data_IF_227077006623
#
_entry.id   IF_227077006623
#
_cell.length_a   1.000
_cell.length_b   1.000
_cell.length_c   1.000
_cell.angle_alpha   90.00
_cell.angle_beta   90.00
_cell.angle_gamma   90.00
#
_symmetry.space_group_name_H-M   'P 1'
#
loop_
_entity.id
_entity.type
_entity.pdbx_description
1 polymer ?
#
# COMPACT_ATOMS: atom_id res chain seq x y z
N UNK A 1 -29.62 0.66 36.61
CA UNK A 1 -28.02 0.76 36.52
C UNK A 1 -27.79 -0.38 35.05
N UNK A 2 -27.87 0.42 33.86
CA UNK A 2 -28.10 -0.86 32.88
C UNK A 2 -26.50 -1.21 32.31
N UNK A 3 -26.95 -2.42 32.10
CA UNK A 3 -25.37 -3.02 31.27
C UNK A 3 -25.08 -2.21 29.90
N UNK A 4 -23.98 -2.10 29.96
CA UNK A 4 -23.03 -1.26 28.58
C UNK A 4 -23.00 -2.25 27.32
N UNK A 5 -23.75 -2.45 26.45
CA UNK A 5 -23.95 -2.44 25.02
C UNK A 5 -23.03 -3.53 24.95
N UNK A 6 -22.85 -4.36 24.18
CA UNK A 6 -21.92 -5.38 23.65
C UNK A 6 -21.13 -4.88 22.20
N UNK A 7 -20.00 -4.58 22.12
CA UNK A 7 -18.96 -3.90 21.24
C UNK A 7 -19.33 -5.52 20.27
N UNK A 8 -20.07 -4.95 19.31
CA UNK A 8 -20.79 -5.97 18.07
C UNK A 8 -18.88 -6.66 17.32
N UNK A 9 -18.87 -7.41 18.18
CA UNK A 9 -17.04 -7.76 17.68
C UNK A 9 -17.30 -8.24 16.11
N UNK A 10 -16.43 -7.72 15.30
CA UNK A 10 -16.21 -8.04 13.92
C UNK A 10 -15.67 -9.87 13.83
N UNK A 11 -16.71 -9.98 13.41
CA UNK A 11 -16.54 -11.69 13.13
C UNK A 11 -15.51 -12.13 11.65
N UNK A 12 -15.05 -11.48 11.26
CA UNK A 12 -14.33 -11.55 10.01
C UNK A 12 -13.00 -10.80 9.85
N UNK A 13 -12.75 -9.89 10.49
CA UNK A 13 -11.26 -8.49 10.63
C UNK A 13 -10.57 -9.37 12.04
N UNK A 14 -9.05 -9.36 12.11
CA UNK A 14 -8.40 -9.77 13.13
C UNK A 14 -8.30 -8.51 14.41
N UNK A 15 -8.50 -7.29 13.21
CA UNK A 15 -8.17 -5.99 13.86
C UNK A 15 -9.45 -5.39 14.48
N UNK A 16 -9.46 -4.49 15.39
CA UNK A 16 -10.23 -4.42 16.58
C UNK A 16 -11.08 -2.99 16.03
N UNK A 17 -9.58 -2.33 15.44
CA UNK A 17 -10.06 -0.54 15.42
C UNK A 17 -9.88 -0.82 13.48
N UNK A 18 -9.85 0.57 13.14
CA UNK A 18 -9.84 0.83 11.53
C UNK A 18 -8.71 1.48 11.71
N UNK A 19 -8.09 2.04 12.66
CA UNK A 19 -6.90 3.03 13.03
C UNK A 19 -5.53 1.90 13.30
N UNK A 20 -6.28 0.42 13.52
CA UNK A 20 -4.97 -0.35 13.15
C UNK A 20 -4.37 -0.26 12.32
N UNK A 21 -4.75 -0.30 11.12
CA UNK A 21 -5.06 -0.43 9.61
C UNK A 21 -3.41 0.60 9.55
N UNK A 22 -3.72 1.51 10.08
CA UNK A 22 -2.61 2.54 9.67
C UNK A 22 -1.62 2.41 10.73
N UNK A 23 -1.14 2.23 11.93
CA UNK A 23 -0.64 1.64 12.61
C UNK A 23 0.28 0.75 11.99
N UNK A 24 -0.38 -0.27 11.88
CA UNK A 24 0.20 -1.32 10.71
C UNK A 24 0.91 -0.64 9.75
N UNK A 25 0.25 0.08 9.06
CA UNK A 25 0.84 0.74 7.51
C UNK A 25 2.46 1.42 8.15
N UNK A 26 2.28 2.28 9.03
CA UNK A 26 3.60 2.26 9.57
C UNK A 26 4.43 1.70 10.23
N UNK A 27 4.04 0.62 11.21
CA UNK A 27 4.85 -0.06 11.35
C UNK A 27 5.79 -1.07 10.30
N UNK A 28 5.28 -1.16 9.19
CA UNK A 28 5.64 -2.07 8.10
C UNK A 28 6.96 -1.20 7.26
N UNK A 29 6.41 0.02 7.13
CA UNK A 29 7.46 1.01 6.52
C UNK A 29 8.68 1.22 7.31
N UNK A 30 8.61 1.02 8.85
CA UNK A 30 9.77 1.03 9.74
C UNK A 30 10.33 -0.19 9.62
N UNK A 31 10.04 -1.64 9.78
CA UNK A 31 10.21 -2.69 9.50
C UNK A 31 11.22 -2.82 8.46
N UNK A 32 10.35 -2.19 7.33
CA UNK A 32 11.03 -2.56 5.99
C UNK A 32 12.74 -1.69 5.94
N UNK A 33 12.19 -0.74 6.38
CA UNK A 33 13.40 0.28 6.27
C UNK A 33 14.75 -0.48 7.29
N UNK A 34 14.49 -1.17 8.40
CA UNK A 34 15.14 -1.73 9.37
C UNK A 34 15.90 -2.87 8.77
N UNK A 35 15.25 -3.58 7.87
CA UNK A 35 15.32 -4.60 7.12
C UNK A 35 16.55 -4.49 5.65
N UNK A 36 15.95 -3.26 4.99
CA UNK A 36 16.87 -3.16 3.87
C UNK A 36 18.31 -2.61 4.57
N UNK A 37 18.16 -1.38 5.35
CA UNK A 37 19.34 -1.39 5.90
C UNK A 37 20.47 -2.45 7.01
N UNK A 38 19.85 -3.60 7.65
CA UNK A 38 20.55 -4.38 7.68
C UNK A 38 21.34 -5.04 6.81
N UNK A 39 20.39 -5.62 5.66
CA UNK A 39 20.61 -6.19 4.42
C UNK A 39 21.62 -5.50 3.33
N UNK A 40 21.42 -4.14 3.20
CA UNK A 40 22.39 -3.53 3.18
C UNK A 40 23.88 -3.64 3.83
N UNK A 41 23.83 -3.30 4.87
CA UNK A 41 25.36 -3.45 5.69
C UNK A 41 25.79 -4.73 6.08
N UNK A 42 25.68 -5.63 5.87
CA UNK A 42 25.35 -6.90 5.29
C UNK A 42 26.26 -7.24 4.01
N UNK A 43 26.33 -6.53 2.93
CA UNK A 43 26.90 -6.87 1.86
C UNK A 43 25.66 -7.24 1.09
N UNK A 44 24.40 -7.44 0.91
CA UNK A 44 23.58 -7.72 0.27
C UNK A 44 22.87 -6.91 -0.97
N UNK A 45 22.88 -6.99 -1.94
CA UNK A 45 22.90 -6.88 -3.67
C UNK A 45 22.52 -6.80 -4.66
N UNK A 46 21.97 -6.50 -5.65
CA UNK A 46 20.95 -5.19 -5.50
C UNK A 46 19.95 -5.54 -4.45
N UNK A 47 19.30 -4.98 -4.00
CA UNK A 47 18.21 -5.00 -3.39
C UNK A 47 16.75 -4.80 -3.99
N UNK A 48 15.33 -5.31 -3.46
CA UNK A 48 14.52 -5.05 -4.36
C UNK A 48 13.33 -5.71 -4.06
N UNK A 49 11.95 -5.08 -3.48
CA UNK A 49 10.55 -5.41 -2.84
C UNK A 49 9.35 -5.34 -3.90
N UNK A 50 9.11 -6.51 -3.39
CA UNK A 50 7.46 -7.14 -4.07
C UNK A 50 6.30 -7.58 -2.95
N UNK A 51 4.48 -7.40 -3.55
CA UNK A 51 3.91 -7.47 -2.61
C UNK A 51 2.95 -8.06 -3.49
N UNK A 52 2.29 -8.32 -2.79
CA UNK A 52 0.65 -9.21 -3.68
C UNK A 52 -0.01 -8.25 -2.43
N UNK A 53 -1.53 -7.97 -3.10
CA UNK A 53 -2.31 -7.49 -2.64
C UNK A 53 -2.04 -6.47 -1.48
N UNK A 54 -2.79 -6.36 -0.25
CA UNK A 54 -2.30 -5.62 0.60
C UNK A 54 -0.59 -5.78 0.88
N UNK A 55 -0.22 -6.55 0.95
CA UNK A 55 1.56 -6.39 0.83
C UNK A 55 1.80 -5.74 -0.34
N UNK A 56 1.28 -5.54 -1.76
CA UNK A 56 1.89 -4.78 -2.89
C UNK A 56 1.98 -3.48 -2.45
N UNK A 57 0.71 -3.13 -1.66
CA UNK A 57 0.60 -1.34 -0.89
C UNK A 57 1.29 -1.20 -0.74
N UNK A 58 1.35 -2.29 0.96
CA UNK A 58 2.46 -1.56 1.48
C UNK A 58 4.02 -1.27 1.33
N UNK A 59 4.39 -2.71 0.28
CA UNK A 59 5.57 -2.74 -0.68
C UNK A 59 5.76 -1.02 -1.09
N UNK A 60 4.97 -1.03 -1.65
CA UNK A 60 4.58 0.80 -2.65
C UNK A 60 5.01 1.93 -1.57
N UNK A 61 4.68 1.84 -0.28
CA UNK A 61 4.95 3.30 1.09
C UNK A 61 6.10 2.68 1.64
N UNK A 62 6.64 1.39 1.83
CA UNK A 62 8.08 1.34 2.09
C UNK A 62 9.08 1.74 1.23
N UNK A 63 8.84 1.67 -0.12
CA UNK A 63 9.87 1.69 -1.39
C UNK A 63 9.95 3.67 -1.39
N UNK A 64 8.16 3.66 -1.34
CA UNK A 64 8.22 5.05 -1.72
C UNK A 64 9.29 6.22 -0.07
N UNK A 65 9.49 5.87 0.91
CA UNK A 65 10.55 6.22 1.82
C UNK A 65 11.61 5.75 1.79
N UNK A 66 12.21 4.73 1.26
CA UNK A 66 13.87 4.41 0.57
C UNK A 66 14.62 5.33 0.13
N UNK A 67 15.70 5.78 0.88
CA UNK A 67 16.28 6.94 0.03
C UNK A 67 17.38 6.69 -1.38
N UNK A 68 16.87 5.41 -1.43
CA UNK A 68 17.91 5.02 -2.98
C UNK A 68 16.91 4.08 -3.94
N UNK A 69 17.36 4.25 -4.80
CA UNK A 69 16.62 3.59 -6.32
C UNK A 69 16.57 1.74 -5.74
N UNK A 70 15.43 1.36 -6.37
CA UNK A 70 15.14 0.19 -5.89
C UNK A 70 13.87 -0.39 -6.34
N UNK A 71 14.32 -1.53 -7.36
CA UNK A 71 13.07 -2.45 -7.97
C UNK A 71 11.73 -2.55 -7.13
N UNK A 72 11.02 -2.26 -7.85
CA UNK A 72 9.36 -1.98 -6.60
C UNK A 72 8.68 -3.07 -7.91
N UNK A 73 7.82 -4.22 -7.13
CA UNK A 73 7.42 -4.81 -7.80
C UNK A 73 5.63 -5.36 -7.21
N UNK A 74 4.44 -4.19 -7.68
CA UNK A 74 3.67 -4.41 -6.47
C UNK A 74 3.07 -5.00 -6.87
N UNK A 75 2.39 -6.24 -6.98
CA UNK A 75 1.18 -6.95 -7.79
C UNK A 75 0.10 -7.20 -7.34
N UNK A 76 -1.06 -6.80 -8.05
CA UNK A 76 -2.70 -6.74 -7.80
C UNK A 76 -2.52 -6.07 -6.87
N UNK A 77 -2.00 -4.68 -6.87
CA UNK A 77 -2.23 -3.28 -5.44
C UNK A 77 -2.37 -2.10 -6.01
N UNK A 78 -2.42 -1.28 -5.98
CA UNK A 78 -3.18 -0.44 -6.22
C UNK A 78 -2.85 1.21 -5.67
N UNK A 79 -2.89 2.13 -5.77
CA UNK A 79 -2.68 3.41 -5.34
C UNK A 79 -2.95 3.93 -3.76
N UNK A 80 -4.24 3.20 -3.76
CA UNK A 80 -4.99 3.26 -2.98
C UNK A 80 -6.39 2.48 -2.11
N UNK A 81 -6.36 2.25 -0.59
CA UNK A 81 -6.78 1.40 -0.16
C UNK A 81 -8.37 1.55 -0.35
N UNK A 82 -8.68 2.63 -0.33
CA UNK A 82 -9.89 3.40 -0.55
C UNK A 82 -11.34 2.98 -1.20
N UNK A 83 -11.18 2.55 -2.15
CA UNK A 83 -11.93 1.74 -3.12
C UNK A 83 -12.14 -0.02 -3.04
N UNK A 84 -11.01 -0.50 -2.40
CA UNK A 84 -11.09 -1.99 -1.96
C UNK A 84 -12.56 -1.78 -0.88
N UNK A 85 -12.47 -0.82 0.42
CA UNK A 85 -13.45 -1.20 1.14
C UNK A 85 -14.70 0.24 1.18
N UNK A 86 -14.64 0.66 0.09
CA UNK A 86 -16.17 1.64 -0.14
C UNK A 86 -16.79 1.15 -1.23
N UNK A 87 -16.08 0.65 -2.28
CA UNK A 87 -17.21 0.23 -3.45
C UNK A 87 -16.37 -1.04 -4.20
N UNK A 88 -15.65 -1.72 -3.28
CA UNK A 88 -15.27 -2.67 -4.00
C UNK A 88 -16.21 -4.23 -3.21
N UNK A 89 -15.18 -5.57 -3.29
CA UNK A 89 -15.96 -6.49 -2.70
C UNK A 89 -15.72 -6.68 -0.91
N UNK A 90 -15.10 -5.71 -0.93
CA UNK A 90 -14.92 -5.58 0.81
C UNK A 90 -15.70 -4.66 1.19
N UNK A 91 -16.57 -3.84 0.03
CA UNK A 91 -17.38 -2.77 0.84
C UNK A 91 -18.65 -3.00 1.81
N UNK A 92 -19.38 -3.91 1.85
CA UNK A 92 -19.81 -4.25 3.05
C UNK A 92 -19.22 -5.11 4.24
N UNK A 93 -18.17 -5.11 4.31
CA UNK A 93 -17.19 -5.67 5.45
C UNK A 93 -17.25 -4.61 6.17
N UNK A 94 -17.15 -3.31 6.27
CA UNK A 94 -16.97 -2.01 6.94
C UNK A 94 -18.33 -1.53 7.07
N UNK A 95 -18.95 -1.21 8.70
CA UNK A 95 -20.23 -0.53 8.83
C UNK A 95 -20.08 0.97 9.25
N UNK A 96 -19.97 1.40 7.71
CA UNK A 96 -19.50 2.88 7.18
C UNK A 96 -20.29 3.52 7.86
N UNK A 97 -21.89 3.47 8.32
CA UNK A 97 -22.65 4.64 9.09
C UNK A 97 -22.62 4.53 10.55
N UNK A 98 -21.93 3.33 10.84
CA UNK A 98 -21.32 3.71 12.23
C UNK A 98 -20.49 4.80 12.40
N UNK A 99 -19.20 4.19 11.58
CA UNK A 99 -18.45 5.10 11.74
C UNK A 99 -18.13 6.21 11.36
N UNK A 100 -19.21 6.89 10.78
CA UNK A 100 -19.54 8.05 9.95
C UNK A 100 -20.05 8.71 11.41
N UNK A 101 -20.94 8.10 12.41
CA UNK A 101 -21.94 8.38 13.15
C UNK A 101 -20.71 9.03 14.07
N UNK A 102 -19.58 7.95 14.29
CA UNK A 102 -18.85 7.86 15.98
C UNK A 102 -17.81 8.68 15.27
N UNK A 103 -17.36 9.38 14.32
CA UNK A 103 -16.42 10.29 13.28
C UNK A 103 -17.33 11.82 14.18
N UNK A 104 -18.35 11.69 13.82
CA UNK A 104 -19.51 12.61 14.22
C UNK A 104 -19.50 13.27 15.54
N UNK A 105 -19.91 11.95 16.19
CA UNK A 105 -20.05 12.56 17.67
C UNK A 105 -19.31 12.33 18.67
N UNK A 106 -17.79 11.66 18.22
CA UNK A 106 -16.68 12.28 19.60
C UNK A 106 -15.83 12.66 18.80
N UNK A 107 -15.16 14.01 18.92
CA UNK A 107 -14.53 14.58 18.37
C UNK A 107 -12.73 14.22 18.82
N UNK A 108 -12.69 13.28 19.62
CA UNK A 108 -11.69 12.57 19.94
C UNK A 108 -11.12 11.69 19.02
N UNK A 109 -12.20 10.89 18.04
CA UNK A 109 -11.59 10.02 16.99
C UNK A 109 -11.09 11.14 15.75
N UNK A 110 -11.41 12.65 15.34
CA UNK A 110 -11.11 13.15 14.67
C UNK A 110 -9.97 13.69 15.09
N UNK A 111 -9.10 13.98 16.63
CA UNK A 111 -7.93 14.66 16.80
C UNK A 111 -7.41 12.83 16.75
N UNK A 112 -7.62 12.31 16.79
CA UNK A 112 -6.98 10.76 16.44
C UNK A 112 -6.17 10.27 15.40
N UNK A 113 -7.26 10.54 14.44
CA UNK A 113 -7.18 10.21 12.45
C UNK A 113 -6.00 11.69 12.69
N UNK A 114 -5.92 12.71 13.07
CA UNK A 114 -5.25 13.92 12.28
C UNK A 114 -3.69 13.59 12.97
N UNK A 115 -3.74 13.23 14.21
CA UNK A 115 -2.56 12.95 15.35
C UNK A 115 -1.80 11.98 14.58
N UNK A 116 -2.49 10.38 14.03
CA UNK A 116 -1.94 9.24 13.21
C UNK A 116 -1.39 9.73 12.14
N UNK A 117 -2.44 10.61 11.22
CA UNK A 117 -1.89 11.17 9.68
C UNK A 117 -0.82 12.62 10.45
N UNK A 118 -0.29 13.46 11.30
CA UNK A 118 0.66 13.60 11.40
C UNK A 118 1.96 13.15 12.15
N UNK A 119 1.70 11.87 12.59
CA UNK A 119 2.88 11.08 12.91
C UNK A 119 3.27 10.35 11.90
N UNK A 120 2.38 9.55 11.05
CA UNK A 120 2.84 9.15 9.97
C UNK A 120 3.51 9.94 8.93
N UNK A 121 3.29 11.07 8.74
CA UNK A 121 3.30 12.33 7.59
C UNK A 121 5.02 13.18 8.52
N UNK A 122 5.30 13.09 9.50
CA UNK A 122 6.38 14.00 10.58
C UNK A 122 7.37 12.74 10.01
N UNK A 123 7.21 11.57 10.57
CA UNK A 123 7.68 10.30 10.29
C UNK A 123 8.42 10.00 8.74
N UNK A 124 7.41 9.98 7.76
CA UNK A 124 7.61 10.18 6.89
C UNK A 124 8.25 10.78 5.96
N UNK A 125 8.95 11.89 6.11
CA UNK A 125 9.54 12.99 5.32
C UNK A 125 8.49 13.90 4.78
N UNK A 126 7.15 14.28 5.49
CA UNK A 126 5.92 14.91 4.84
C UNK A 126 5.74 16.44 5.66
N UNK A 127 6.55 16.95 5.54
CA UNK A 127 6.48 18.85 5.74
C UNK A 127 6.87 19.15 4.51
N UNK A 128 5.51 19.09 3.52
CA UNK A 128 4.78 20.39 2.90
C UNK A 128 3.94 19.63 2.12
N UNK A 129 2.52 20.27 2.47
CA UNK A 129 1.31 20.79 1.75
C UNK A 129 0.04 19.53 1.99
N UNK A 130 -0.52 20.17 2.82
CA UNK A 130 -1.74 20.56 2.86
C UNK A 130 -2.80 19.35 2.16
N UNK A 131 -3.17 18.12 2.59
CA UNK A 131 -4.34 17.82 2.58
C UNK A 131 -4.64 16.90 1.34
N UNK A 132 -3.94 16.83 0.16
CA UNK A 132 -4.66 16.02 -0.70
C UNK A 132 -3.54 15.00 -1.73
N UNK A 133 -2.55 14.17 -1.07
CA UNK A 133 -1.68 13.75 -1.85
C UNK A 133 -1.33 12.92 -0.33
N UNK A 134 -2.32 11.39 0.29
CA UNK A 134 -1.77 10.61 0.80
C UNK A 134 -1.02 9.38 -0.10
N UNK A 135 0.25 9.31 0.87
CA UNK A 135 0.77 8.53 1.49
C UNK A 135 2.43 8.03 0.23
N UNK A 136 1.71 8.46 -0.89
CA UNK A 136 2.49 8.12 -2.11
C UNK A 136 3.78 8.87 -2.67
N UNK A 137 4.64 9.08 -1.69
CA UNK A 137 5.85 9.50 -2.54
C UNK A 137 6.35 9.13 -3.52
N UNK A 138 6.90 10.04 -4.26
CA UNK A 138 7.99 9.66 -5.46
C UNK A 138 8.85 9.00 -5.38
N UNK A 139 9.28 7.55 -5.41
CA UNK A 139 10.81 6.99 -5.51
C UNK A 139 11.43 7.34 -5.95
N UNK A 140 12.49 7.24 -5.53
CA UNK A 140 13.88 8.04 -6.01
C UNK A 140 14.03 7.36 -7.50
N UNK A 141 13.76 6.38 -8.38
CA UNK A 141 13.92 6.08 -9.57
C UNK A 141 12.42 5.19 -9.99
N UNK A 142 11.53 6.21 -10.56
CA UNK A 142 9.98 5.42 -10.79
C UNK A 142 10.36 4.11 -11.87
N UNK A 143 11.73 4.49 -13.00
CA UNK A 143 11.52 3.39 -13.87
C UNK A 143 12.03 2.48 -13.89
N UNK A 144 12.45 2.00 -12.53
CA UNK A 144 12.59 0.47 -11.96
C UNK A 144 11.38 -0.11 -11.30
N UNK A 145 10.38 0.72 -11.29
CA UNK A 145 8.72 0.14 -11.21
C UNK A 145 8.28 -0.52 -12.21
N UNK A 146 7.40 -2.16 -11.60
CA UNK A 146 6.90 -2.39 -12.52
C UNK A 146 5.49 -3.05 -11.94
N UNK A 147 4.54 -2.18 -11.88
CA UNK A 147 3.16 -2.48 -11.37
C UNK A 147 2.37 -3.51 -12.14
N UNK A 148 2.01 -4.75 -11.60
CA UNK A 148 1.61 -5.79 -12.19
C UNK A 148 -0.26 -6.20 -11.71
N UNK A 149 -0.87 -6.22 -12.49
CA UNK A 149 -2.32 -5.45 -12.61
C UNK A 149 -3.50 -6.81 -13.23
N UNK A 150 -4.20 -7.08 -12.51
CA UNK A 150 -5.63 -7.93 -13.30
C UNK A 150 -6.44 -7.00 -14.13
N UNK A 151 -7.12 -7.31 -15.30
CA UNK A 151 -7.90 -6.54 -15.80
C UNK A 151 -9.67 -6.68 -14.83
N UNK A 152 -9.86 -7.97 -15.27
CA UNK A 152 -10.89 -7.99 -13.87
C UNK A 152 -10.88 -7.96 -12.41
N UNK A 153 -9.75 -7.58 -12.03
CA UNK A 153 -9.37 -7.09 -10.68
C UNK A 153 -10.95 -6.71 -10.08
N UNK A 154 -11.88 -7.26 -9.11
CA UNK A 154 -13.30 -7.22 -8.14
C UNK A 154 -12.69 -6.60 -6.85
N UNK A 155 -11.22 -6.72 -6.51
CA UNK A 155 -11.05 -6.35 -5.32
C UNK A 155 -10.87 -4.89 -5.04
N UNK A 156 -9.91 -4.29 -5.96
CA UNK A 156 -9.15 -3.14 -6.19
C UNK A 156 -9.80 -2.78 -7.57
N UNK A 157 -11.05 -1.59 -7.26
CA UNK A 157 -11.44 -1.05 -8.06
C UNK A 157 -10.57 0.34 -8.62
N UNK A 158 -10.59 0.61 -10.12
CA UNK A 158 -9.91 1.88 -10.13
C UNK A 158 -10.64 2.91 -10.72
N UNK A 159 -11.59 2.95 -11.10
CA UNK A 159 -12.38 3.63 -11.43
C UNK A 159 -12.23 5.53 -10.76
N UNK A 160 -12.41 6.76 -10.94
CA UNK A 160 -12.08 7.38 -10.42
C UNK A 160 -10.51 7.43 -9.53
N UNK A 161 -9.89 6.61 -9.25
CA UNK A 161 -8.63 6.62 -8.76
C UNK A 161 -7.34 6.89 -9.98
N UNK A 162 -6.68 8.23 -9.70
CA UNK A 162 -5.64 8.39 -10.13
C UNK A 162 -4.81 7.01 -10.78
N UNK A 163 -3.96 6.84 -11.93
CA UNK A 163 -3.34 5.86 -12.44
C UNK A 163 -2.31 6.23 -11.80
N UNK A 164 -1.38 4.86 -11.68
CA UNK A 164 0.04 4.88 -10.81
C UNK A 164 1.33 5.49 -11.97
N UNK A 165 0.78 5.49 -13.47
CA UNK A 165 2.07 6.56 -13.96
C UNK A 165 1.65 8.12 -13.62
N UNK A 166 0.63 8.76 -13.25
CA UNK A 166 0.81 10.27 -12.70
C UNK A 166 1.02 9.91 -11.13
N UNK A 167 1.47 8.95 -10.57
CA UNK A 167 1.59 9.14 -9.44
C UNK A 167 3.36 9.48 -9.49
N UNK A 168 3.80 8.34 -10.28
CA UNK A 168 5.35 7.90 -10.18
C UNK A 168 5.49 8.01 -11.71
N UNK A 169 5.98 8.92 -12.25
CA UNK A 169 6.36 8.91 -13.60
C UNK A 169 7.34 7.98 -14.36
N UNK A 170 7.29 7.20 -15.35
CA UNK A 170 7.79 6.50 -15.76
C UNK A 170 7.99 5.34 -15.55
N UNK A 171 6.80 4.85 -14.22
CA UNK A 171 6.41 3.30 -14.11
C UNK A 171 5.81 2.37 -15.06
N UNK A 172 6.18 1.26 -14.61
CA UNK A 172 5.41 0.69 -16.03
C UNK A 172 4.48 -0.04 -15.48
N UNK A 173 3.25 -0.26 -16.40
CA UNK A 173 1.93 -1.19 -15.77
C UNK A 173 1.63 -2.20 -16.77
N UNK A 174 2.04 -3.53 -16.14
CA UNK A 174 1.57 -4.93 -17.22
C UNK A 174 0.40 -5.55 -16.46
N UNK A 175 -0.89 -5.40 -17.64
CA UNK A 175 -2.14 -5.59 -17.52
C UNK A 175 -2.20 -7.24 -17.78
N UNK A 176 -2.44 -8.68 -16.33
CA UNK A 176 -2.92 -9.83 -16.94
C UNK A 176 -4.49 -10.05 -17.06
N UNK A 177 -5.06 -11.01 -17.83
CA UNK A 177 -6.01 -11.81 -18.12
C UNK A 177 -6.59 -12.20 -16.51
N UNK A 178 -7.88 -12.02 -16.29
CA UNK A 178 -8.69 -13.00 -15.02
C UNK A 178 -8.58 -11.73 -14.06
N UNK A 179 -9.61 -12.16 -12.92
CA UNK A 179 -9.57 -11.68 -11.81
C UNK A 179 -8.74 -11.90 -10.63
N UNK A 180 -8.57 -10.96 -9.30
CA UNK A 180 -7.34 -10.74 -8.74
C UNK A 180 -7.26 -12.18 -8.20
N UNK A 181 -8.07 -13.23 -7.44
CA UNK A 181 -7.65 -14.76 -6.98
C UNK A 181 -6.96 -15.20 -7.88
N UNK A 182 -8.06 -15.22 -9.17
CA UNK A 182 -7.63 -16.56 -10.57
C UNK A 182 -6.21 -15.75 -10.85
N UNK A 183 -5.24 -14.71 -10.77
CA UNK A 183 -4.20 -14.58 -11.57
C UNK A 183 -2.86 -14.74 -9.97
N UNK A 184 -3.76 -14.63 -8.68
CA UNK A 184 -2.91 -15.09 -7.84
C UNK A 184 -2.23 -16.28 -8.09
N UNK A 185 -3.26 -17.31 -7.99
CA UNK A 185 -2.77 -18.63 -8.42
C UNK A 185 -2.71 -19.20 -9.53
N UNK A 186 -2.62 -18.49 -10.38
CA UNK A 186 -2.85 -19.42 -12.04
C UNK A 186 -1.59 -18.50 -12.97
N UNK A 187 -1.15 -17.09 -12.01
CA UNK A 187 -0.31 -16.21 -12.86
C UNK A 187 1.30 -15.77 -12.41
N UNK A 188 1.34 -17.03 -11.39
CA UNK A 188 2.84 -16.50 -10.72
C UNK A 188 3.72 -15.87 -11.81
N UNK A 189 4.32 -16.67 -12.87
CA UNK A 189 5.01 -16.78 -13.88
C UNK A 189 5.00 -14.94 -14.56
N UNK A 190 3.90 -14.63 -14.46
CA UNK A 190 4.30 -13.24 -14.70
C UNK A 190 4.63 -12.49 -13.67
N UNK A 191 4.22 -12.71 -12.47
CA UNK A 191 5.17 -12.10 -11.19
C UNK A 191 6.35 -12.48 -11.33
N UNK A 192 7.19 -13.61 -11.36
CA UNK A 192 8.58 -13.76 -11.17
C UNK A 192 8.77 -13.01 -12.23
N UNK A 193 8.50 -12.80 -13.80
CA UNK A 193 8.98 -12.49 -15.00
C UNK A 193 9.17 -10.58 -14.69
N UNK A 194 7.94 -10.31 -14.06
CA UNK A 194 8.43 -8.80 -13.81
C UNK A 194 9.01 -8.32 -12.31
N UNK A 195 9.54 -9.35 -11.76
CA UNK A 195 10.61 -9.18 -10.89
C UNK A 195 12.26 -9.53 -11.32
N UNK A 196 12.33 -10.28 -12.16
CA UNK A 196 13.55 -9.96 -13.05
C UNK A 196 14.37 -9.14 -13.92
N UNK A 197 12.73 -8.28 -14.41
CA UNK A 197 12.98 -7.75 -15.63
C UNK A 197 12.82 -6.12 -15.11
N UNK A 198 12.81 -6.42 -13.81
CA UNK A 198 13.17 -4.52 -12.73
C UNK A 198 14.13 -4.86 -12.83
N UNK A 199 14.71 -6.09 -11.47
CA UNK A 199 16.41 -6.11 -11.36
C UNK A 199 17.29 -5.89 -12.53
N UNK A 200 16.62 -6.43 -13.65
CA UNK A 200 17.54 -6.14 -14.76
C UNK A 200 17.53 -4.96 -15.14
N UNK A 201 16.56 -3.93 -14.92
CA UNK A 201 16.32 -2.59 -15.57
C UNK A 201 17.92 -2.13 -14.47
N UNK A 202 17.45 -2.22 -13.49
CA UNK A 202 18.24 -1.61 -12.14
C UNK A 202 19.94 -2.26 -12.34
N UNK A 203 20.32 -3.30 -12.75
CA UNK A 203 21.59 -3.83 -13.51
C UNK A 203 22.41 -3.23 -14.32
N UNK A 204 21.30 -2.72 -15.33
CA UNK A 204 21.82 -2.03 -16.20
C UNK A 204 22.26 -0.53 -16.43
N UNK A 205 21.17 0.14 -15.12
CA UNK A 205 21.62 1.56 -15.16
C UNK A 205 22.29 1.76 -13.75
N UNK A 206 22.37 0.90 -13.12
CA UNK A 206 23.27 1.16 -11.65
C UNK A 206 24.34 0.23 -11.19
N UNK A 207 24.43 -0.90 -12.09
CA UNK A 207 25.61 -1.53 -11.93
C UNK A 207 27.29 -1.70 -12.30
N UNK A 208 27.24 -0.06 -12.56
CA UNK A 208 28.55 0.24 -13.37
C UNK A 208 29.66 0.30 -12.42
#
# INVERSE_FOLDING_TARGET
MAAGNPRTKCKRSSLKNVSDLFVMGGALVLESAALLHWLEREGYGPLGMTGISMGGHMASLAVSNWPKPMPLIPCLSWSTASGVFTTGVLSKSINWRELEKQYYTQTVYEEEIIHMLEYCGSFLKVYMLHLKKILYLVPVDPSLIIVVQAKEDAYIPRTGVRSLQEIWPGCEIRYLEGGHISAYLFKQGLFRRAIYDAFERFLRKYAN
#
